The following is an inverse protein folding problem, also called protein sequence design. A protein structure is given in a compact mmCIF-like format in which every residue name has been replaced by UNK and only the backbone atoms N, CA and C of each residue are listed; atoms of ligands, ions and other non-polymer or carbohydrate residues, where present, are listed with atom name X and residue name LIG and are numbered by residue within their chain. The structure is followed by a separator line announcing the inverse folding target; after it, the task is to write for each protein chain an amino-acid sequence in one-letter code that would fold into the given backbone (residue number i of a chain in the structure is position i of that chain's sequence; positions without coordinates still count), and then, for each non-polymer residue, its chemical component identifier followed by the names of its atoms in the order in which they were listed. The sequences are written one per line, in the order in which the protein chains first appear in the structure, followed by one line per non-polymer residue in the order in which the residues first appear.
data_IF_533551719680
#
_entry.id   IF_533551719680
#
_cell.length_a   1.000
_cell.length_b   1.000
_cell.length_c   1.000
_cell.angle_alpha   90.00
_cell.angle_beta   90.00
_cell.angle_gamma   90.00
#
_symmetry.space_group_name_H-M   'P 1'
#
loop_
_entity.id
_entity.type
_entity.pdbx_description
1 polymer ?
#
# COMPACT_ATOMS: atom_id res chain seq x y z
N UNK A 1 -26.37 -16.87 38.59
CA UNK A 1 -26.63 -17.53 39.70
C UNK A 1 -26.89 -16.32 40.74
N UNK A 2 -28.39 -16.31 41.52
CA UNK A 2 -28.25 -15.88 42.81
C UNK A 2 -28.62 -14.80 43.00
N UNK A 3 -30.13 -13.80 43.23
CA UNK A 3 -31.13 -13.96 44.32
C UNK A 3 -31.29 -13.37 44.68
N UNK A 4 -32.00 -12.17 44.63
CA UNK A 4 -32.88 -12.16 45.39
C UNK A 4 -32.93 -11.87 47.13
N UNK A 5 -33.37 -10.77 47.90
CA UNK A 5 -34.40 -11.52 48.97
C UNK A 5 -35.23 -9.71 49.27
N UNK A 6 -36.44 -9.72 49.53
CA UNK A 6 -37.61 -9.20 49.77
C UNK A 6 -38.16 -9.52 51.11
N UNK A 7 -38.27 -8.54 52.01
CA UNK A 7 -39.08 -8.61 53.27
C UNK A 7 -39.75 -7.88 53.59
N UNK A 8 -41.17 -7.67 52.93
CA UNK A 8 -42.22 -7.45 53.88
C UNK A 8 -42.53 -7.49 55.15
N UNK A 9 -43.06 -6.30 56.11
CA UNK A 9 -44.20 -6.78 57.70
C UNK A 9 -44.52 -5.44 57.99
N UNK A 10 -45.70 -5.72 58.10
CA UNK A 10 -47.30 -6.03 58.21
C UNK A 10 -47.29 -5.75 59.67
N UNK A 11 -48.30 -4.76 59.89
CA UNK A 11 -49.37 -5.04 61.62
C UNK A 11 -49.05 -4.04 62.20
N UNK A 12 -49.76 -3.71 63.32
CA UNK A 12 -51.29 -4.15 63.23
C UNK A 12 -51.92 -3.21 64.55
N UNK A 13 -53.38 -2.80 64.24
CA UNK A 13 -54.62 -2.44 65.60
C UNK A 13 -53.88 -1.88 66.79
N UNK A 14 -54.83 -1.10 67.68
CA UNK A 14 -56.31 -0.51 67.32
C UNK A 14 -56.31 0.62 68.66
N UNK A 15 -57.58 1.21 68.45
CA UNK A 15 -57.28 1.51 70.20
C UNK A 15 -58.75 2.85 69.79
N UNK A 16 -60.26 2.20 70.25
CA UNK A 16 -61.09 2.92 70.10
C UNK A 16 -61.24 3.83 71.34
N UNK A 17 -61.61 5.04 70.79
CA UNK A 17 -62.37 6.09 72.08
C UNK A 17 -63.01 7.49 71.39
N UNK A 18 -64.28 7.06 72.20
CA UNK A 18 -65.76 7.99 71.72
C UNK A 18 -65.41 9.53 72.06
N UNK A 19 -65.86 10.52 71.30
CA UNK A 19 -67.01 11.39 71.35
C UNK A 19 -66.55 12.93 71.49
N UNK A 20 -67.01 13.62 70.49
CA UNK A 20 -67.82 15.09 71.37
C UNK A 20 -68.00 15.90 69.98
N UNK A 21 -69.00 16.40 69.31
CA UNK A 21 -69.23 17.58 68.59
C UNK A 21 -68.77 18.58 69.04
N UNK A 22 -67.71 19.23 68.00
CA UNK A 22 -67.64 20.83 67.93
C UNK A 22 -67.76 21.48 66.64
N UNK A 23 -68.51 22.30 66.58
CA UNK A 23 -69.04 23.26 65.50
C UNK A 23 -67.73 23.40 64.28
N UNK A 24 -67.73 22.64 63.17
CA UNK A 24 -66.44 23.79 62.07
C UNK A 24 -66.74 24.79 61.88
N UNK A 25 -65.54 25.46 62.13
CA UNK A 25 -65.32 26.95 61.38
C UNK A 25 -64.31 26.71 60.36
N UNK A 26 -64.91 26.43 59.38
CA UNK A 26 -63.90 26.65 58.09
C UNK A 26 -62.86 27.75 58.18
N UNK A 27 -61.39 27.84 58.18
CA UNK A 27 -60.67 28.64 57.59
C UNK A 27 -60.79 29.06 56.08
N UNK A 28 -60.75 30.62 56.37
CA UNK A 28 -60.56 30.87 55.06
C UNK A 28 -59.38 30.53 54.16
N UNK A 29 -59.20 29.59 53.29
CA UNK A 29 -57.49 29.80 52.19
C UNK A 29 -57.48 31.01 52.30
N UNK A 30 -56.25 31.72 53.07
CA UNK A 30 -55.47 33.52 52.78
C UNK A 30 -54.69 32.59 51.49
N UNK A 31 -55.10 33.16 50.41
CA UNK A 31 -54.08 33.15 49.38
C UNK A 31 -52.94 34.18 49.53
N UNK A 32 -51.61 33.33 49.62
CA UNK A 32 -50.48 34.11 49.64
C UNK A 32 -49.96 34.82 48.37
N UNK A 33 -50.71 35.99 48.47
CA UNK A 33 -50.25 36.76 47.53
C UNK A 33 -48.84 37.64 47.71
N UNK A 34 -47.68 36.43 47.51
CA UNK A 34 -46.09 37.11 47.67
C UNK A 34 -46.31 38.20 46.92
N UNK A 35 -45.55 39.14 47.50
CA UNK A 35 -45.45 40.85 46.59
C UNK A 35 -44.49 39.91 45.39
N UNK A 36 -45.02 40.10 44.13
CA UNK A 36 -43.98 39.88 42.71
C UNK A 36 -42.49 41.02 43.32
N UNK A 37 -42.93 41.93 44.09
CA UNK A 37 -41.02 41.82 44.81
C UNK A 37 -39.97 41.05 45.41
N UNK A 38 -40.68 40.45 45.95
CA UNK A 38 -40.01 39.01 46.56
C UNK A 38 -39.26 37.88 45.53
N UNK A 39 -40.21 37.57 44.21
CA UNK A 39 -39.97 36.98 43.18
C UNK A 39 -38.59 37.94 42.35
N UNK A 40 -39.04 39.10 42.00
CA UNK A 40 -37.82 39.54 41.69
C UNK A 40 -36.22 39.86 42.49
N UNK A 41 -36.85 40.38 43.71
CA UNK A 41 -35.78 40.00 44.62
C UNK A 41 -34.38 38.78 44.47
N UNK A 42 -35.34 37.46 44.45
CA UNK A 42 -34.52 36.34 44.32
C UNK A 42 -33.72 36.03 42.55
N UNK A 43 -34.69 36.04 41.70
CA UNK A 43 -34.00 36.68 40.55
C UNK A 43 -33.09 37.24 40.36
N UNK A 44 -32.71 38.54 40.79
CA UNK A 44 -31.93 39.89 40.90
C UNK A 44 -30.53 39.33 41.47
N UNK A 45 -30.70 38.10 42.52
CA UNK A 45 -29.77 36.81 43.48
C UNK A 45 -29.19 36.85 42.69
N UNK A 46 -29.25 36.27 41.01
CA UNK A 46 -28.29 35.27 40.21
C UNK A 46 -28.08 36.12 38.88
N UNK A 47 -28.50 37.38 39.10
CA UNK A 47 -27.94 38.38 37.98
C UNK A 47 -25.95 38.25 37.87
N UNK A 48 -25.46 38.52 39.46
CA UNK A 48 -23.91 38.26 39.19
C UNK A 48 -23.82 37.46 38.57
N UNK A 49 -23.91 36.03 38.78
CA UNK A 49 -24.08 34.88 38.36
C UNK A 49 -24.05 34.44 36.90
N UNK A 50 -25.01 35.25 36.02
CA UNK A 50 -25.73 34.98 35.07
C UNK A 50 -24.51 35.90 34.26
N UNK A 51 -24.51 36.84 34.63
CA UNK A 51 -23.41 38.22 34.32
C UNK A 51 -21.97 37.31 34.21
N UNK A 52 -21.49 36.31 35.09
CA UNK A 52 -19.95 35.73 35.05
C UNK A 52 -20.14 34.68 34.03
N UNK A 53 -21.29 34.21 33.84
CA UNK A 53 -21.53 32.63 32.82
C UNK A 53 -21.25 33.27 31.19
N UNK A 54 -22.05 34.62 31.34
CA UNK A 54 -22.34 35.10 30.35
C UNK A 54 -21.04 35.22 29.55
N UNK A 55 -20.19 36.33 30.37
CA UNK A 55 -18.43 37.34 30.03
C UNK A 55 -18.05 35.80 29.79
N UNK A 56 -17.96 34.48 30.53
CA UNK A 56 -16.81 33.30 30.15
C UNK A 56 -17.70 32.75 28.61
N UNK A 57 -19.04 32.65 28.69
CA UNK A 57 -19.41 32.02 27.36
C UNK A 57 -19.01 33.03 25.99
N UNK A 58 -18.86 34.46 26.46
CA UNK A 58 -18.55 35.36 25.23
C UNK A 58 -17.00 35.17 25.24
N UNK A 59 -16.09 35.20 26.04
CA UNK A 59 -14.81 34.86 25.70
C UNK A 59 -14.39 33.64 25.28
N UNK A 60 -15.07 32.56 25.56
CA UNK A 60 -14.99 30.72 24.85
C UNK A 60 -15.54 30.94 23.31
N UNK A 61 -16.58 32.22 22.65
CA UNK A 61 -17.16 32.26 21.67
C UNK A 61 -15.84 33.01 20.65
N UNK A 62 -15.37 34.15 21.45
CA UNK A 62 -14.27 35.01 20.78
C UNK A 62 -13.30 34.14 20.98
N UNK A 63 -12.47 33.19 21.57
CA UNK A 63 -11.50 32.14 21.63
C UNK A 63 -11.82 31.18 20.53
N UNK A 64 -13.56 30.70 20.29
CA UNK A 64 -13.49 29.87 19.37
C UNK A 64 -13.15 30.13 17.95
N UNK A 65 -14.45 31.30 17.80
CA UNK A 65 -14.06 32.32 16.68
C UNK A 65 -12.78 32.46 15.98
N UNK A 66 -12.09 33.20 16.69
CA UNK A 66 -10.43 33.40 17.04
C UNK A 66 -9.53 32.24 16.06
N UNK A 67 -9.88 31.18 16.35
CA UNK A 67 -9.08 29.71 16.70
C UNK A 67 -9.73 29.53 15.29
N UNK A 68 -10.94 29.69 15.00
CA UNK A 68 -11.55 29.34 13.49
C UNK A 68 -11.18 30.06 12.57
N UNK A 69 -11.11 31.71 12.96
CA UNK A 69 -10.55 32.55 11.75
C UNK A 69 -8.92 32.14 11.42
N UNK A 70 -8.12 31.77 12.61
CA UNK A 70 -6.63 31.33 12.87
C UNK A 70 -6.70 30.80 11.93
N UNK A 71 -7.32 29.07 12.18
CA UNK A 71 -7.29 27.80 11.02
C UNK A 71 -7.60 27.83 9.53
N UNK A 72 -8.62 29.05 9.15
CA UNK A 72 -8.59 29.23 8.17
C UNK A 72 -8.45 30.49 7.47
N UNK A 73 -7.08 31.02 7.74
CA UNK A 73 -6.36 32.25 7.44
C UNK A 73 -5.35 31.73 6.39
N UNK A 74 -5.15 32.56 5.28
CA UNK A 74 -3.98 31.83 4.02
C UNK A 74 -3.30 32.09 4.51
N UNK A 75 -2.41 32.49 5.94
CA UNK A 75 -1.65 31.72 6.63
C UNK A 75 -0.88 30.70 6.67
N UNK A 76 -1.79 29.24 6.81
CA UNK A 76 -1.06 28.52 6.64
C UNK A 76 -1.77 27.66 5.43
N UNK A 77 -2.29 28.25 4.53
CA UNK A 77 -1.91 28.05 2.90
C UNK A 77 -0.74 27.40 2.64
N UNK A 78 -0.58 26.14 2.23
CA UNK A 78 0.60 24.98 1.45
C UNK A 78 1.48 26.27 0.81
N UNK A 79 2.67 26.71 0.96
CA UNK A 79 3.28 27.65 0.24
C UNK A 79 4.55 26.59 0.09
N UNK A 80 5.30 25.66 0.63
CA UNK A 80 6.22 25.12 0.30
C UNK A 80 6.46 23.61 1.13
N UNK A 81 6.88 23.13 0.26
CA UNK A 81 6.73 21.55 0.06
C UNK A 81 8.48 21.04 -0.41
N UNK A 82 8.99 20.60 1.00
CA UNK A 82 10.65 20.47 0.95
C UNK A 82 10.28 18.69 0.69
N UNK A 83 10.86 18.27 -0.23
CA UNK A 83 10.70 16.88 -0.79
C UNK A 83 12.22 16.73 -0.42
N UNK A 84 13.10 15.45 -0.06
CA UNK A 84 14.59 14.75 0.17
C UNK A 84 13.98 13.26 -0.12
N UNK A 85 15.26 12.71 -0.30
CA UNK A 85 15.15 11.20 -0.57
C UNK A 85 14.53 10.74 -2.15
N UNK A 86 14.31 11.85 -2.91
CA UNK A 86 13.55 11.78 -4.05
C UNK A 86 15.24 11.78 -4.96
N UNK A 87 14.88 10.83 -5.92
CA UNK A 87 16.29 10.34 -7.31
C UNK A 87 15.70 9.92 -8.40
N UNK A 88 14.95 8.76 -8.10
CA UNK A 88 13.92 8.35 -9.63
C UNK A 88 12.26 8.97 -9.42
N UNK A 89 11.93 8.98 -8.20
CA UNK A 89 10.73 9.45 -7.97
C UNK A 89 10.74 10.58 -8.71
N UNK A 90 9.82 11.19 -9.01
CA UNK A 90 8.88 12.29 -9.62
C UNK A 90 8.79 13.61 -8.53
N UNK A 91 9.55 14.03 -8.18
CA UNK A 91 9.68 15.91 -7.20
C UNK A 91 7.99 16.30 -7.56
N UNK A 92 8.05 16.81 -8.73
CA UNK A 92 7.17 17.42 -9.27
C UNK A 92 5.59 16.82 -8.90
N UNK A 93 5.65 15.55 -9.14
CA UNK A 93 4.65 14.31 -8.65
C UNK A 93 3.97 14.72 -7.20
N UNK A 94 5.25 14.10 -6.18
CA UNK A 94 5.09 14.22 -4.95
C UNK A 94 5.08 15.39 -4.89
N UNK A 95 5.01 16.64 -4.96
CA UNK A 95 4.89 18.17 -5.08
C UNK A 95 3.13 18.60 -4.81
N UNK A 96 3.17 18.14 -6.04
CA UNK A 96 1.61 18.08 -6.77
C UNK A 96 0.39 17.83 -6.08
N UNK A 97 1.14 15.90 -5.85
CA UNK A 97 -0.22 15.38 -5.02
C UNK A 97 -0.14 15.64 -3.37
N UNK A 98 1.00 16.46 -2.79
CA UNK A 98 1.14 17.36 -1.31
C UNK A 98 -0.27 18.18 -1.27
N UNK A 99 0.27 19.50 -2.53
CA UNK A 99 -0.46 20.48 -2.82
C UNK A 99 -2.23 20.00 -2.94
N UNK A 100 -2.56 19.13 -3.66
CA UNK A 100 -3.82 18.75 -4.11
C UNK A 100 -4.49 18.25 -2.78
N UNK A 101 -3.66 17.30 -2.24
CA UNK A 101 -4.56 16.95 -0.90
C UNK A 101 -4.18 17.93 0.35
N UNK A 102 -3.46 18.70 0.49
CA UNK A 102 -3.70 20.01 1.43
C UNK A 102 -4.20 21.30 0.90
N UNK A 103 -4.80 21.44 -0.19
CA UNK A 103 -5.10 22.56 -0.64
C UNK A 103 -6.51 22.87 0.00
N UNK A 104 -7.35 22.18 -0.02
CA UNK A 104 -8.33 22.33 0.96
C UNK A 104 -8.67 22.62 2.40
N UNK A 105 -8.10 22.19 3.35
CA UNK A 105 -7.59 22.01 4.61
C UNK A 105 -6.54 22.75 5.44
N UNK A 106 -5.44 23.50 4.32
CA UNK A 106 -4.15 24.06 4.31
C UNK A 106 -3.60 23.04 5.75
N UNK A 107 -2.00 23.23 5.53
CA UNK A 107 -0.95 22.39 6.66
C UNK A 107 -1.47 21.90 8.02
N UNK A 108 -2.58 22.91 8.98
CA UNK A 108 -2.50 22.76 9.96
C UNK A 108 -3.46 21.78 10.19
N UNK A 109 -3.87 21.85 9.56
CA UNK A 109 -5.61 20.84 9.51
C UNK A 109 -5.37 19.45 8.51
N UNK A 110 -4.18 19.57 7.63
CA UNK A 110 -4.00 18.24 7.03
C UNK A 110 -3.78 17.27 7.59
N UNK A 111 -4.24 16.21 7.04
CA UNK A 111 -4.20 14.29 7.52
C UNK A 111 -2.95 14.26 6.92
N UNK A 112 -1.82 13.74 8.08
CA UNK A 112 -0.30 13.72 7.56
C UNK A 112 -0.41 11.86 7.16
N UNK A 113 -1.36 11.15 7.63
CA UNK A 113 -1.04 9.93 7.87
C UNK A 113 -1.49 9.37 6.28
N UNK A 114 -3.11 10.25 5.81
CA UNK A 114 -3.43 9.75 4.90
C UNK A 114 -2.61 10.33 3.70
N UNK A 115 -2.18 11.72 3.76
CA UNK A 115 -0.87 12.02 3.14
C UNK A 115 0.24 11.13 2.70
N UNK A 116 0.54 10.22 3.07
CA UNK A 116 1.95 9.70 3.89
C UNK A 116 1.24 8.07 2.85
N UNK A 117 -0.26 7.83 3.08
CA UNK A 117 -0.21 6.64 2.37
C UNK A 117 -0.93 6.47 0.76
N UNK A 118 -0.88 8.09 0.30
CA UNK A 118 -1.56 8.53 -1.20
C UNK A 118 0.18 8.48 -1.28
N UNK A 119 0.74 9.09 -1.12
CA UNK A 119 2.46 9.41 -2.03
C UNK A 119 3.24 7.75 -1.73
N UNK A 120 2.92 6.56 -1.21
CA UNK A 120 3.29 4.95 -0.99
C UNK A 120 2.88 4.77 -1.97
N UNK A 121 1.31 5.00 -3.06
CA UNK A 121 0.76 4.94 -4.00
C UNK A 121 1.79 4.24 -4.94
N UNK A 122 2.32 6.08 -5.31
CA UNK A 122 3.83 6.24 -6.17
C UNK A 122 4.49 4.94 -6.38
N UNK A 123 4.54 4.81 -7.54
CA UNK A 123 5.41 3.70 -8.20
C UNK A 123 6.97 3.46 -7.42
N UNK A 124 7.57 4.65 -7.79
CA UNK A 124 8.69 4.38 -6.78
C UNK A 124 8.96 4.92 -5.30
N UNK A 125 7.97 5.02 -4.68
CA UNK A 125 8.03 5.60 -3.10
C UNK A 125 7.66 4.27 -1.87
N UNK A 126 8.55 3.79 -1.80
CA UNK A 126 8.36 2.98 -0.74
C UNK A 126 7.98 3.31 0.86
N UNK A 127 8.24 4.19 1.52
CA UNK A 127 7.67 5.06 2.32
C UNK A 127 8.04 6.59 2.42
N UNK A 128 6.53 6.82 3.21
CA UNK A 128 6.29 8.69 3.08
C UNK A 128 6.70 9.07 4.43
N UNK A 129 7.49 9.94 4.66
CA UNK A 129 7.10 10.21 6.43
C UNK A 129 7.22 11.94 6.26
N UNK A 130 5.57 12.32 6.44
CA UNK A 130 5.29 13.67 6.27
C UNK A 130 5.16 14.04 7.17
N UNK A 131 5.82 15.35 7.70
CA UNK A 131 6.29 16.42 8.40
C UNK A 131 5.20 17.81 8.28
N UNK A 132 4.79 18.34 9.67
CA UNK A 132 4.55 19.89 9.29
C UNK A 132 5.92 21.17 9.92
N UNK A 133 5.75 21.71 8.41
CA UNK A 133 6.47 22.54 8.72
C UNK A 133 6.08 24.28 8.67
N UNK A 134 5.62 24.30 10.15
CA UNK A 134 4.70 25.54 10.49
C UNK A 134 5.73 27.21 9.73
N UNK A 135 4.72 27.85 9.99
CA UNK A 135 3.42 27.76 9.16
C UNK A 135 2.94 27.63 7.93
N UNK A 136 3.32 26.88 6.67
CA UNK A 136 2.94 27.01 6.03
C UNK A 136 3.58 26.26 4.62
N UNK A 137 4.38 25.01 5.54
CA UNK A 137 5.16 24.33 4.74
C UNK A 137 4.37 23.17 5.05
N UNK A 138 5.17 21.48 4.56
CA UNK A 138 4.96 20.75 4.44
C UNK A 138 7.03 19.73 3.95
N UNK A 139 7.60 19.13 4.77
CA UNK A 139 8.36 18.67 4.54
C UNK A 139 7.79 16.87 4.17
N UNK A 140 8.17 16.36 2.86
CA UNK A 140 8.26 14.94 2.62
C UNK A 140 9.56 14.33 2.97
N UNK A 141 9.93 13.02 3.36
CA UNK A 141 11.10 12.13 3.32
C UNK A 141 10.79 11.02 2.53
N UNK A 142 11.40 11.20 1.29
CA UNK A 142 10.93 9.48 0.85
C UNK A 142 12.07 8.45 1.07
N UNK A 143 11.71 7.26 1.01
CA UNK A 143 12.67 6.01 1.02
C UNK A 143 12.47 5.51 -0.06
N UNK A 144 12.69 5.00 -1.21
CA UNK A 144 12.53 4.46 -2.84
C UNK A 144 12.76 3.25 -2.44
N UNK A 145 11.52 2.64 -3.71
CA UNK A 145 11.94 1.31 -3.86
C UNK A 145 13.57 1.03 -4.58
N UNK A 146 13.88 0.21 -4.45
CA UNK A 146 15.14 -0.73 -5.12
C UNK A 146 14.53 -1.51 -6.48
N UNK A 147 14.98 -1.23 -8.03
CA UNK A 147 14.88 -2.06 -8.55
C UNK A 147 15.32 -3.17 -8.36
N UNK A 148 14.60 -4.56 -8.14
CA UNK A 148 15.53 -5.85 -8.20
C UNK A 148 15.54 -6.41 -9.71
N UNK A 149 14.64 -6.43 -10.42
CA UNK A 149 14.46 -7.30 -11.27
C UNK A 149 13.83 -6.35 -13.00
N UNK A 150 14.23 -7.03 -13.79
CA UNK A 150 13.34 -6.46 -15.36
C UNK A 150 12.78 -7.55 -15.78
N UNK A 151 11.28 -7.07 -15.92
CA UNK A 151 10.37 -8.22 -16.10
C UNK A 151 9.69 -7.62 -18.03
N UNK A 152 10.07 -8.81 -18.69
CA UNK A 152 9.19 -8.25 -19.95
C UNK A 152 8.09 -9.30 -20.01
N UNK A 153 7.12 -7.90 -20.25
CA UNK A 153 5.50 -7.67 -20.26
C UNK A 153 5.40 -8.83 -21.57
N UNK A 154 3.58 -9.00 -21.44
CA UNK A 154 3.10 -9.91 -23.10
C UNK A 154 3.20 -8.72 -24.07
N UNK A 155 3.30 -7.97 -24.01
CA UNK A 155 3.64 -6.65 -25.01
C UNK A 155 4.66 -6.14 -25.30
N UNK A 156 5.65 -7.18 -24.70
CA UNK A 156 7.53 -7.19 -25.18
C UNK A 156 7.61 -5.58 -24.30
N UNK A 157 7.58 -4.71 -23.53
CA UNK A 157 7.77 -3.83 -22.76
C UNK A 157 8.62 -4.54 -21.89
N UNK A 158 9.42 -3.38 -21.42
CA UNK A 158 10.92 -3.86 -19.96
C UNK A 158 10.48 -2.96 -19.18
N UNK A 159 9.76 -3.51 -18.26
CA UNK A 159 9.23 -3.04 -16.42
C UNK A 159 9.92 -3.11 -15.26
N UNK A 160 10.60 -2.48 -15.03
CA UNK A 160 11.57 -2.26 -13.86
C UNK A 160 10.38 -2.59 -12.37
N UNK A 161 10.72 -3.75 -11.43
CA UNK A 161 10.20 -4.66 -10.54
C UNK A 161 11.04 -4.41 -8.97
N UNK A 162 10.72 -4.63 -8.17
CA UNK A 162 10.64 -4.62 -6.54
C UNK A 162 10.71 -6.08 -6.36
N UNK A 163 11.07 -6.53 -5.10
CA UNK A 163 11.26 -7.48 -4.39
C UNK A 163 9.36 -7.63 -3.63
N UNK A 164 9.28 -6.95 -3.45
CA UNK A 164 7.34 -7.09 -3.46
C UNK A 164 7.08 -7.05 -4.50
N UNK A 165 7.22 -7.17 -5.92
CA UNK A 165 6.35 -7.44 -7.19
C UNK A 165 5.48 -6.28 -7.31
N UNK A 166 6.15 -4.80 -7.31
CA UNK A 166 5.86 -3.80 -7.38
C UNK A 166 6.34 -3.33 -8.80
N UNK A 167 5.45 -2.63 -10.01
CA UNK A 167 5.98 -1.88 -11.30
C UNK A 167 6.08 -0.44 -10.84
N UNK A 168 7.62 -0.31 -10.82
CA UNK A 168 8.57 1.05 -11.03
C UNK A 168 7.78 2.21 -12.21
N UNK A 169 8.15 1.01 -13.01
CA UNK A 169 8.54 2.05 -14.50
C UNK A 169 8.82 1.06 -15.27
N UNK A 170 8.75 1.58 -16.89
CA UNK A 170 9.30 1.78 -17.81
C UNK A 170 10.71 1.68 -18.00
N UNK A 171 11.94 0.45 -18.63
CA UNK A 171 13.40 0.56 -18.18
C UNK A 171 13.33 1.78 -19.76
N UNK A 172 13.93 2.95 -19.30
CA UNK A 172 14.82 3.51 -20.16
C UNK A 172 16.25 2.96 -21.31
N UNK A 173 16.01 3.60 -21.92
CA UNK A 173 17.16 3.36 -23.00
C UNK A 173 18.49 3.64 -22.31
N UNK A 174 18.98 4.46 -21.66
CA UNK A 174 19.58 5.39 -20.33
C UNK A 174 20.21 3.83 -19.51
N UNK A 175 19.27 2.76 -18.94
CA UNK A 175 19.32 2.35 -17.82
C UNK A 175 20.32 0.92 -18.06
N UNK A 176 21.05 0.57 -17.40
CA UNK A 176 21.93 -0.07 -17.20
C UNK A 176 21.27 -1.38 -17.37
N UNK A 177 21.70 -2.26 -18.58
CA UNK A 177 20.67 -3.60 -18.95
C UNK A 177 21.09 -4.73 -17.95
N UNK A 178 20.40 -5.03 -17.74
CA UNK A 178 20.44 -6.69 -16.80
C UNK A 178 20.95 -7.75 -17.34
N UNK A 179 21.58 -8.91 -16.55
CA UNK A 179 22.23 -9.70 -17.17
C UNK A 179 21.24 -10.81 -18.07
N UNK A 180 19.94 -10.67 -17.52
CA UNK A 180 18.89 -11.55 -18.00
C UNK A 180 17.61 -10.45 -17.42
N UNK A 181 16.01 -10.70 -18.31
CA UNK A 181 15.09 -10.61 -18.04
C UNK A 181 14.13 -11.81 -17.63
N UNK A 182 13.19 -10.96 -16.86
CA UNK A 182 12.05 -12.23 -16.22
C UNK A 182 11.00 -12.19 -17.25
N UNK A 183 10.62 -13.09 -17.52
CA UNK A 183 9.42 -13.44 -18.52
C UNK A 183 8.20 -14.51 -17.71
N UNK A 184 6.99 -14.27 -18.10
CA UNK A 184 6.10 -15.30 -17.37
C UNK A 184 5.37 -14.52 -16.09
N UNK A 185 5.40 -13.08 -16.47
CA UNK A 185 4.90 -12.18 -15.64
C UNK A 185 2.94 -12.06 -15.30
N UNK A 186 2.08 -12.68 -14.80
CA UNK A 186 1.16 -12.34 -14.59
C UNK A 186 0.22 -11.02 -14.07
N UNK A 187 0.05 -10.37 -15.26
CA UNK A 187 -0.38 -9.34 -15.45
C UNK A 187 -2.02 -8.53 -14.90
N UNK A 188 -2.08 -9.53 -14.76
CA UNK A 188 -3.72 -9.08 -13.87
C UNK A 188 -3.65 -8.23 -12.80
N UNK A 189 -4.55 -7.61 -12.55
CA UNK A 189 -4.35 -6.75 -11.06
C UNK A 189 -5.14 -7.31 -9.80
N UNK A 190 -5.19 -8.57 -9.63
CA UNK A 190 -5.32 -9.43 -8.29
C UNK A 190 -4.20 -9.58 -7.53
N UNK A 191 -5.01 -9.34 -6.09
CA UNK A 191 -4.27 -10.12 -5.33
C UNK A 191 -3.51 -11.49 -5.10
N UNK A 192 -4.18 -12.68 -6.29
CA UNK A 192 -3.47 -14.11 -6.39
C UNK A 192 -2.22 -13.69 -7.40
N UNK A 193 -2.55 -12.76 -8.45
CA UNK A 193 -1.43 -12.64 -9.52
C UNK A 193 -0.54 -11.99 -8.67
N UNK A 194 -0.58 -10.76 -7.90
CA UNK A 194 0.69 -10.23 -7.16
C UNK A 194 1.42 -11.12 -5.86
N UNK A 195 0.40 -12.07 -5.62
CA UNK A 195 1.34 -13.10 -4.45
C UNK A 195 2.24 -14.08 -5.87
N UNK A 196 1.70 -14.79 -6.65
CA UNK A 196 2.44 -15.61 -7.86
C UNK A 196 3.65 -14.61 -8.29
N UNK A 197 3.32 -13.50 -8.59
CA UNK A 197 4.55 -12.32 -9.29
C UNK A 197 5.98 -12.22 -7.90
N UNK A 198 5.42 -11.86 -7.00
CA UNK A 198 6.60 -12.26 -5.66
C UNK A 198 7.15 -13.73 -5.77
N UNK A 199 6.52 -14.46 -5.55
CA UNK A 199 7.34 -15.54 -5.92
C UNK A 199 7.92 -15.95 -6.64
N UNK A 200 7.62 -15.65 -8.19
CA UNK A 200 8.13 -15.37 -9.43
C UNK A 200 10.17 -14.25 -9.29
N UNK A 201 9.35 -13.10 -8.28
CA UNK A 201 10.70 -12.62 -8.02
C UNK A 201 11.43 -12.49 -7.29
N UNK A 202 11.05 -13.71 -6.17
CA UNK A 202 11.94 -14.48 -5.29
C UNK A 202 12.52 -15.36 -5.79
N UNK A 203 12.24 -16.18 -6.79
CA UNK A 203 13.08 -17.27 -7.57
C UNK A 203 13.74 -16.57 -8.55
N UNK A 204 13.49 -15.61 -9.49
CA UNK A 204 14.16 -14.88 -10.31
C UNK A 204 15.92 -14.63 -9.56
N UNK A 205 15.28 -13.94 -8.17
CA UNK A 205 16.75 -13.05 -7.05
C UNK A 205 17.11 -14.33 -6.40
N UNK A 206 16.74 -15.86 -6.15
CA UNK A 206 17.89 -16.72 -6.38
C UNK A 206 18.65 -17.39 -7.64
N UNK A 207 18.15 -17.54 -8.64
CA UNK A 207 18.44 -17.76 -9.65
C UNK A 207 19.87 -17.15 -10.59
N UNK A 208 19.51 -16.02 -10.05
CA UNK A 208 20.23 -14.41 -10.37
C UNK A 208 21.38 -14.72 -9.61
N UNK A 209 21.61 -14.75 -7.90
CA UNK A 209 22.38 -15.11 -7.38
C UNK A 209 23.45 -16.38 -7.75
N UNK A 210 22.88 -17.69 -7.65
CA UNK A 210 23.28 -18.56 -8.08
C UNK A 210 23.85 -18.76 -9.67
N UNK A 211 23.57 -17.99 -10.40
CA UNK A 211 24.18 -17.85 -11.75
C UNK A 211 25.35 -16.78 -11.73
N UNK A 212 25.20 -15.70 -11.19
CA UNK A 212 26.26 -15.12 -11.08
C UNK A 212 27.68 -15.33 -10.61
N UNK A 213 27.01 -16.48 -9.31
CA UNK A 213 28.17 -16.89 -8.15
C UNK A 213 28.98 -18.24 -9.29
N UNK A 214 28.18 -18.48 -10.02
CA UNK A 214 29.15 -19.52 -11.49
C UNK A 214 29.14 -19.31 -12.58
N UNK A 215 29.29 -17.23 -12.86
CA UNK A 215 29.85 -16.63 -14.03
C UNK A 215 29.00 -17.48 -15.47
N UNK A 216 27.80 -17.78 -15.33
CA UNK A 216 27.10 -18.12 -16.11
C UNK A 216 25.86 -16.92 -16.67
N UNK A 217 25.71 -15.97 -15.83
CA UNK A 217 24.02 -14.92 -16.19
C UNK A 217 24.62 -14.98 -17.28
N UNK A 218 25.66 -14.13 -17.75
CA UNK A 218 25.70 -13.51 -18.91
C UNK A 218 25.31 -14.41 -20.55
N UNK A 219 25.21 -16.15 -20.28
CA UNK A 219 25.05 -16.78 -21.42
C UNK A 219 23.45 -16.87 -21.15
N UNK A 220 23.10 -16.50 -20.18
CA UNK A 220 20.72 -16.07 -20.14
C UNK A 220 20.73 -14.64 -20.61
N UNK A 221 19.76 -14.89 -21.63
CA UNK A 221 18.59 -13.47 -21.90
C UNK A 221 17.44 -13.46 -20.97
N UNK A 222 16.90 -14.70 -20.88
CA UNK A 222 15.62 -14.73 -20.08
C UNK A 222 15.59 -15.76 -19.76
N UNK A 223 14.58 -15.69 -18.38
CA UNK A 223 14.13 -17.17 -17.76
C UNK A 223 12.57 -16.63 -17.39
N UNK A 224 11.83 -17.71 -17.96
CA UNK A 224 10.37 -17.91 -17.70
C UNK A 224 10.06 -18.51 -16.95
N UNK A 225 9.64 -18.11 -15.76
CA UNK A 225 8.93 -18.23 -14.24
C UNK A 225 7.26 -18.24 -14.47
N UNK A 226 6.69 -18.27 -15.82
CA UNK A 226 4.88 -18.80 -15.95
C UNK A 226 4.60 -19.63 -14.74
N UNK A 227 5.71 -20.92 -15.47
CA UNK A 227 5.13 -22.03 -14.44
C UNK A 227 6.61 -22.52 -13.37
N UNK A 228 6.41 -22.19 -11.85
CA UNK A 228 7.74 -22.33 -11.01
C UNK A 228 8.39 -23.59 -11.15
N UNK A 229 7.11 -24.69 -11.77
CA UNK A 229 7.56 -26.18 -11.66
C UNK A 229 8.54 -26.45 -12.90
N UNK A 230 7.80 -25.45 -13.98
CA UNK A 230 8.77 -25.50 -15.84
C UNK A 230 9.49 -24.57 -15.83
N UNK A 231 10.87 -24.36 -15.28
CA UNK A 231 11.78 -23.13 -15.31
C UNK A 231 12.00 -23.15 -16.21
N UNK A 232 11.96 -22.26 -17.50
CA UNK A 232 12.83 -22.29 -18.74
C UNK A 232 13.49 -21.32 -19.04
N UNK A 233 14.70 -21.30 -19.99
CA UNK A 233 15.67 -20.46 -19.95
C UNK A 233 15.91 -20.24 -21.31
N UNK A 234 15.90 -18.60 -21.88
CA UNK A 234 16.42 -18.31 -23.31
C UNK A 234 18.31 -18.08 -23.34
N UNK A 235 18.78 -18.82 -24.07
CA UNK A 235 20.12 -18.14 -23.87
C UNK A 235 20.48 -17.03 -24.55
N UNK A 236 21.50 -16.35 -24.50
CA UNK A 236 22.07 -15.58 -25.11
C UNK A 236 23.42 -15.45 -26.09
N UNK A 237 23.36 -14.23 -26.76
CA UNK A 237 24.18 -13.88 -27.95
C UNK A 237 23.62 -15.03 -29.19
N UNK A 238 25.17 -15.46 -30.15
CA UNK A 238 25.04 -16.67 -30.90
C UNK A 238 23.52 -17.95 -30.63
N UNK A 239 23.38 -18.32 -29.15
CA UNK A 239 22.39 -19.53 -28.75
C UNK A 239 20.97 -18.77 -28.48
N UNK A 240 21.34 -17.42 -28.72
CA UNK A 240 19.77 -16.58 -28.87
C UNK A 240 18.65 -17.58 -28.85
N UNK A 241 18.57 -18.52 -30.04
CA UNK A 241 17.92 -19.40 -30.32
C UNK A 241 17.21 -20.75 -29.69
N UNK A 242 18.30 -21.04 -28.25
CA UNK A 242 18.51 -22.15 -27.76
C UNK A 242 17.54 -21.83 -26.30
N UNK A 243 16.11 -22.81 -26.45
CA UNK A 243 15.58 -22.86 -24.68
C UNK A 243 16.41 -23.92 -24.60
N UNK A 244 16.37 -23.93 -22.78
CA UNK A 244 17.03 -24.98 -21.87
C UNK A 244 15.97 -25.05 -21.28
N UNK A 245 15.43 -26.19 -20.82
CA UNK A 245 13.98 -26.47 -19.84
C UNK A 245 14.75 -27.16 -18.35
N UNK A 246 14.71 -26.45 -17.48
CA UNK A 246 15.64 -26.87 -16.22
C UNK A 246 14.21 -27.48 -15.35
N UNK A 247 13.25 -27.46 -15.67
CA UNK A 247 12.06 -27.87 -14.16
C UNK A 247 12.40 -27.33 -13.32
N UNK A 248 12.13 -28.17 -12.42
CA UNK A 248 11.56 -27.75 -10.52
C UNK A 248 12.65 -27.64 -9.84
N UNK A 249 13.64 -28.23 -10.22
CA UNK A 249 15.32 -28.39 -9.04
C UNK A 249 16.23 -28.17 -9.85
N UNK A 250 17.16 -28.11 -8.86
CA UNK A 250 18.52 -28.41 -9.38
C UNK A 250 18.71 -27.14 -10.34
N UNK A 251 18.42 -25.84 -10.72
CA UNK A 251 18.35 -25.19 -11.92
C UNK A 251 19.49 -24.63 -12.53
N UNK A 252 20.16 -24.54 -11.27
CA UNK A 252 21.96 -24.04 -11.47
C UNK A 252 22.61 -25.15 -12.16
N UNK A 253 22.71 -26.22 -11.04
CA UNK A 253 23.47 -27.20 -11.78
C UNK A 253 23.00 -27.69 -13.32
N UNK A 254 21.75 -27.92 -13.58
CA UNK A 254 21.26 -27.93 -14.90
C UNK A 254 21.62 -27.18 -15.98
N UNK A 255 21.30 -25.68 -15.48
CA UNK A 255 21.95 -25.03 -16.23
C UNK A 255 23.58 -24.88 -16.59
N UNK A 256 24.44 -25.62 -15.78
CA UNK A 256 25.95 -25.64 -16.29
C UNK A 256 25.89 -27.25 -16.94
N UNK A 257 25.35 -27.93 -16.82
CA UNK A 257 24.78 -28.69 -17.24
C UNK A 257 24.90 -28.81 -18.91
N UNK A 258 23.51 -28.25 -18.87
CA UNK A 258 23.45 -27.62 -20.65
C UNK A 258 24.28 -26.76 -21.55
N UNK A 259 24.87 -25.94 -20.59
CA UNK A 259 26.05 -25.48 -21.27
C UNK A 259 27.16 -25.97 -22.08
N UNK A 260 27.34 -26.77 -20.53
CA UNK A 260 28.57 -27.84 -21.28
C UNK A 260 28.27 -28.98 -22.01
N UNK A 261 26.94 -29.16 -22.46
CA UNK A 261 26.43 -30.02 -24.18
C UNK A 261 26.53 -29.40 -25.09
N UNK A 262 26.21 -27.89 -24.51
CA UNK A 262 26.60 -26.95 -26.16
C UNK A 262 27.35 -26.88 -25.76
N UNK A 263 28.37 -26.46 -25.63
CA UNK A 263 29.55 -26.51 -25.92
C UNK A 263 30.61 -27.57 -26.74
N UNK A 264 30.27 -28.24 -26.27
CA UNK A 264 30.40 -30.10 -26.73
C UNK A 264 30.27 -29.98 -27.67
N UNK A 265 28.69 -29.95 -28.19
CA UNK A 265 28.00 -29.56 -29.41
C UNK A 265 28.21 -28.72 -30.66
N UNK A 266 28.71 -27.87 -29.92
CA UNK A 266 28.82 -26.31 -31.32
C UNK A 266 30.07 -27.20 -32.33
N UNK A 267 30.79 -27.46 -32.12
CA UNK A 267 31.54 -28.38 -33.11
C UNK A 267 31.59 -29.19 -34.36
N UNK A 268 30.18 -29.57 -33.68
CA UNK A 268 29.81 -30.71 -34.62
C UNK A 268 28.91 -30.38 -35.92
N UNK A 269 28.38 -30.79 -37.01
CA UNK A 269 27.48 -30.81 -37.59
C UNK A 269 26.31 -30.77 -36.90
N UNK A 270 25.74 -31.07 -36.13
CA UNK A 270 24.16 -30.41 -35.10
C UNK A 270 24.59 -29.52 -34.81
N UNK A 271 25.65 -28.75 -34.29
CA UNK A 271 25.65 -27.72 -33.43
C UNK A 271 24.21 -26.49 -33.41
N UNK A 272 25.06 -26.06 -35.20
CA UNK A 272 24.01 -24.93 -35.76
C UNK A 272 22.48 -25.21 -35.86
N UNK A 273 22.13 -26.76 -35.93
CA UNK A 273 20.94 -27.11 -35.72
C UNK A 273 20.03 -27.20 -34.04
N UNK A 274 20.44 -27.03 -33.07
CA UNK A 274 20.19 -27.47 -31.88
C UNK A 274 19.18 -25.69 -31.22
N UNK A 275 17.89 -26.51 -31.49
CA UNK A 275 16.85 -25.54 -30.89
C UNK A 275 16.22 -25.84 -29.66
N UNK A 276 16.71 -26.46 -28.49
CA UNK A 276 16.37 -26.64 -27.52
C UNK A 276 17.62 -27.80 -26.79
N UNK A 277 17.50 -27.57 -25.29
CA UNK A 277 18.09 -28.78 -24.21
C UNK A 277 17.04 -29.18 -23.00
N UNK A 278 16.64 -30.22 -22.97
CA UNK A 278 15.58 -30.38 -22.20
C UNK A 278 16.68 -31.70 -20.56
N UNK A 279 16.28 -30.98 -19.64
CA UNK A 279 16.97 -31.40 -18.47
C UNK A 279 15.97 -31.82 -17.54
N UNK A 280 14.78 -31.96 -17.70
CA UNK A 280 13.70 -32.03 -16.66
C UNK A 280 13.90 -33.37 -16.19
N UNK A 281 13.86 -34.53 -17.60
CA UNK A 281 13.87 -36.30 -17.33
C UNK A 281 15.40 -36.65 -16.92
N UNK A 282 15.71 -36.38 -15.37
CA UNK A 282 16.54 -37.12 -14.62
C UNK A 282 17.94 -36.34 -15.01
N UNK A 283 18.47 -37.81 -15.18
CA UNK A 283 20.20 -37.62 -15.78
C UNK A 283 20.65 -37.22 -17.17
N UNK A 284 19.46 -37.74 -17.90
CA UNK A 284 20.35 -36.87 -19.18
C UNK A 284 19.65 -35.69 -19.86
N UNK A 285 20.87 -35.41 -20.70
CA UNK A 285 20.09 -34.19 -21.53
C UNK A 285 19.85 -34.72 -22.53
N UNK A 286 18.05 -33.98 -23.19
CA UNK A 286 17.72 -34.39 -24.40
C UNK A 286 18.05 -32.89 -25.67
N UNK A 287 18.62 -33.67 -26.40
CA UNK A 287 18.94 -32.42 -27.19
C UNK A 287 17.33 -32.16 -28.51
N UNK A 288 16.92 -31.28 -28.62
CA UNK A 288 16.18 -31.24 -29.73
C UNK A 288 16.41 -30.47 -30.66
N UNK A 289 16.61 -30.77 -32.34
CA UNK A 289 16.91 -30.14 -33.43
C UNK A 289 15.66 -29.45 -34.29
N UNK A 290 16.21 -28.52 -34.71
CA UNK A 290 15.33 -27.43 -35.51
C UNK A 290 15.04 -28.94 -36.81
N UNK A 291 14.09 -29.51 -37.07
CA UNK A 291 13.53 -30.22 -38.72
C UNK A 291 13.64 -29.09 -39.67
N UNK A 292 14.68 -29.18 -40.54
CA UNK A 292 14.43 -28.28 -41.68
C UNK A 292 13.28 -28.30 -41.92
N UNK A 293 12.43 -27.15 -42.46
CA UNK A 293 11.83 -26.98 -43.55
C UNK A 293 12.01 -27.25 -44.82
N UNK A 294 12.51 -28.60 -45.65
CA UNK A 294 12.78 -28.48 -47.05
C UNK A 294 11.93 -27.03 -48.18
N UNK A 295 12.57 -26.04 -47.83
CA UNK A 295 12.19 -25.20 -49.27
C UNK A 295 12.46 -26.15 -50.37
N UNK A 296 11.62 -26.95 -51.24
CA UNK A 296 11.90 -27.20 -52.33
C UNK A 296 12.12 -26.43 -53.31
N UNK A 297 13.24 -26.65 -53.81
CA UNK A 297 13.47 -25.44 -54.96
C UNK A 297 12.59 -25.63 -56.40
N UNK A 298 12.12 -24.88 -56.88
CA UNK A 298 11.26 -25.35 -58.06
C UNK A 298 12.02 -24.86 -59.03
N UNK A 299 12.31 -25.78 -59.53
CA UNK A 299 13.50 -25.94 -60.69
C UNK A 299 12.83 -25.10 -61.81
N UNK A 300 13.32 -24.46 -62.24
CA UNK A 300 12.96 -23.21 -63.75
C UNK A 300 13.23 -24.47 -64.23
N UNK A 301 12.00 -24.93 -65.37
CA UNK A 301 11.91 -25.62 -66.78
C UNK A 301 12.08 -24.58 -67.58
N UNK A 302 13.01 -24.09 -68.66
CA UNK A 302 13.56 -23.53 -69.90
C UNK A 302 12.67 -24.41 -70.74
#
# INVERSE_FOLDING_TARGET
MREQIVAQKVGNRSGIGKGRSGVSQRPAKRGSNEPISARIKSLLGYVPLALRIGVIAIIGLIAFVGYRAAASASFFQIRTVETRGASRASVDEIKTAVRRDVSETGVWRADLEQLSKHLEKLPWVRTAVVTRVLPDGIRVRITEREPKAVVRTAAGRFIWVDDDAVYLGEMASTDQMPAFFLRGWNEDDSTAAQTENRDRVGKFLELQRDWSAQGVSERVSEVNLLDLRDVRVQLAGDDSQIEVRLGSQEQSTRLGKALSVLDAQRQTARGPLISYIDLTQGKRAIVGLVTGSHTVAEGKNE
#
